data_IF_454164754243
#
_entry.id   IF_454164754243
#
_cell.length_a   1.000
_cell.length_b   1.000
_cell.length_c   1.000
_cell.angle_alpha   90.00
_cell.angle_beta   90.00
_cell.angle_gamma   90.00
#
_symmetry.space_group_name_H-M   'P 1'
#
loop_
_entity.id
_entity.type
_entity.pdbx_description
1 polymer ?
#
# COMPACT_ATOMS: atom_id res chain seq x y z
N UNK A 1 -22.32 -1.84 -20.90
CA UNK A 1 -21.39 -2.76 -21.17
C UNK A 1 -21.55 -3.08 -20.16
N UNK A 2 -22.19 -4.64 -20.31
CA UNK A 2 -22.23 -5.74 -19.09
C UNK A 2 -21.00 -5.40 -18.02
N UNK A 3 -21.05 -5.85 -16.67
CA UNK A 3 -20.36 -5.59 -15.68
C UNK A 3 -19.30 -6.74 -15.87
N UNK A 4 -19.96 -7.97 -16.38
CA UNK A 4 -19.03 -8.91 -16.82
C UNK A 4 -18.28 -9.13 -18.11
N UNK A 5 -18.78 -7.69 -18.69
CA UNK A 5 -17.67 -7.90 -19.70
C UNK A 5 -16.55 -7.04 -19.58
N UNK A 6 -17.15 -5.85 -18.51
CA UNK A 6 -15.99 -4.83 -17.82
C UNK A 6 -14.94 -5.75 -17.24
N UNK A 7 -15.03 -6.94 -16.25
CA UNK A 7 -14.29 -7.23 -15.39
C UNK A 7 -13.29 -8.14 -16.84
N UNK A 8 -13.53 -8.79 -17.21
CA UNK A 8 -13.46 -9.60 -18.44
C UNK A 8 -12.31 -8.57 -19.03
N UNK A 9 -12.43 -7.63 -19.39
CA UNK A 9 -11.52 -6.44 -20.09
C UNK A 9 -10.29 -6.29 -19.21
N UNK A 10 -10.76 -5.70 -17.97
CA UNK A 10 -10.25 -5.67 -16.63
C UNK A 10 -8.75 -6.42 -16.80
N UNK A 11 -9.34 -7.77 -16.74
CA UNK A 11 -8.13 -9.23 -16.36
C UNK A 11 -6.97 -8.97 -17.45
N UNK A 12 -7.66 -9.07 -18.62
CA UNK A 12 -6.46 -8.92 -19.46
C UNK A 12 -5.97 -7.61 -19.59
N UNK A 13 -5.88 -6.32 -19.22
CA UNK A 13 -5.38 -5.29 -19.32
C UNK A 13 -4.22 -4.90 -18.26
N UNK A 14 -5.13 -5.86 -17.14
CA UNK A 14 -4.17 -6.13 -15.62
C UNK A 14 -2.88 -7.38 -15.96
N UNK A 15 -3.24 -8.15 -16.93
CA UNK A 15 -1.88 -9.23 -17.30
C UNK A 15 -0.87 -8.45 -18.32
N UNK A 16 -1.60 -7.40 -19.47
CA UNK A 16 -0.78 -6.62 -19.88
C UNK A 16 0.10 -5.74 -18.80
N UNK A 17 -0.58 -5.00 -18.14
CA UNK A 17 -0.02 -4.41 -17.13
C UNK A 17 1.63 -5.11 -16.28
N UNK A 18 0.73 -6.35 -15.74
CA UNK A 18 1.96 -7.20 -15.24
C UNK A 18 3.35 -7.54 -16.31
N UNK A 19 3.01 -7.73 -17.48
CA UNK A 19 4.04 -7.74 -18.31
C UNK A 19 5.05 -6.85 -18.50
N UNK A 20 4.18 -5.32 -18.81
CA UNK A 20 5.36 -4.20 -18.99
C UNK A 20 5.75 -4.22 -17.69
N UNK A 21 5.68 -4.18 -15.92
CA UNK A 21 6.44 -3.90 -15.16
C UNK A 21 7.12 -4.85 -15.36
N UNK A 22 7.27 -6.30 -15.38
CA UNK A 22 8.31 -7.29 -15.82
C UNK A 22 9.64 -6.75 -16.62
N UNK A 23 9.42 -6.31 -17.24
CA UNK A 23 10.27 -5.35 -17.93
C UNK A 23 11.44 -4.83 -17.23
N UNK A 24 11.36 -4.76 -16.18
CA UNK A 24 11.97 -3.85 -15.54
C UNK A 24 12.42 -4.31 -14.13
N UNK A 25 11.08 -4.64 -13.17
CA UNK A 25 10.72 -5.59 -11.99
C UNK A 25 11.49 -6.63 -11.84
N UNK A 26 12.06 -7.27 -12.01
CA UNK A 26 12.61 -8.64 -11.57
C UNK A 26 12.22 -9.30 -10.31
N UNK A 27 11.70 -10.29 -10.40
CA UNK A 27 11.96 -11.20 -9.41
C UNK A 27 10.81 -10.48 -8.25
N UNK A 28 9.73 -9.46 -8.10
CA UNK A 28 9.32 -8.91 -6.97
C UNK A 28 8.07 -9.22 -7.59
N UNK A 29 7.21 -10.33 -8.32
CA UNK A 29 5.81 -10.52 -8.52
C UNK A 29 4.99 -10.40 -7.16
N UNK A 30 5.23 -10.66 -6.34
CA UNK A 30 3.96 -10.70 -5.00
C UNK A 30 4.06 -9.02 -4.69
N UNK A 31 5.34 -8.88 -4.40
CA UNK A 31 5.22 -7.43 -3.85
C UNK A 31 4.31 -6.37 -4.70
N UNK A 32 4.64 -6.72 -6.33
CA UNK A 32 4.35 -6.22 -7.40
C UNK A 32 2.41 -6.31 -6.86
N UNK A 33 1.96 -7.67 -7.17
CA UNK A 33 0.70 -7.74 -7.28
C UNK A 33 -0.05 -7.42 -5.78
N UNK A 34 0.47 -7.14 -4.63
CA UNK A 34 -0.04 -6.47 -3.61
C UNK A 34 -0.01 -5.37 -3.24
N UNK A 35 0.97 -4.38 -4.68
CA UNK A 35 0.80 -2.81 -4.89
C UNK A 35 0.04 -2.90 -5.72
N UNK A 36 -0.56 -3.26 -6.74
CA UNK A 36 -1.38 -2.93 -7.56
C UNK A 36 -3.10 -3.46 -6.98
N UNK A 37 -3.00 -4.27 -6.13
CA UNK A 37 -4.43 -4.67 -5.28
C UNK A 37 -4.60 -3.54 -4.47
N UNK A 38 -3.60 -2.87 -4.00
CA UNK A 38 -3.58 -1.58 -3.37
C UNK A 38 -4.50 -0.08 -3.53
N UNK A 39 -3.59 -0.20 -5.14
CA UNK A 39 -4.22 0.58 -6.00
C UNK A 39 -5.38 0.35 -6.69
N UNK A 40 -5.95 -0.63 -7.10
CA UNK A 40 -7.11 -1.13 -7.58
C UNK A 40 -8.27 -1.21 -6.74
N UNK A 41 -7.70 -1.13 -5.56
CA UNK A 41 -8.82 -1.04 -4.28
C UNK A 41 -8.55 0.54 -3.59
N UNK A 42 -7.90 1.26 -3.78
CA UNK A 42 -8.26 2.98 -4.01
C UNK A 42 -7.64 2.56 -2.14
N UNK A 43 -6.48 1.91 -1.55
CA UNK A 43 -6.17 2.08 -0.52
C UNK A 43 -4.27 2.67 -0.55
N UNK A 44 -3.58 2.11 0.31
CA UNK A 44 -2.45 2.87 0.76
C UNK A 44 -1.91 1.87 0.94
N UNK A 45 -0.10 1.60 0.81
CA UNK A 45 0.64 0.44 1.01
C UNK A 45 1.92 1.00 1.86
N UNK A 46 2.46 0.39 2.20
CA UNK A 46 3.23 0.37 3.35
C UNK A 46 4.64 -0.79 3.21
N UNK A 47 5.75 -0.01 2.23
CA UNK A 47 6.88 -1.07 2.11
C UNK A 47 8.06 -0.89 3.29
N UNK A 48 8.06 -2.49 3.89
CA UNK A 48 9.19 -2.50 4.64
C UNK A 48 10.32 -3.15 3.58
N UNK A 49 11.44 -2.59 3.95
CA UNK A 49 12.77 -3.76 3.22
C UNK A 49 14.00 -2.44 3.99
N UNK A 50 15.03 -3.28 3.47
CA UNK A 50 16.18 -2.36 3.35
C UNK A 50 16.85 -1.76 2.42
N UNK A 51 17.83 -0.92 2.61
CA UNK A 51 18.31 0.18 1.14
C UNK A 51 18.73 -1.08 0.14
N UNK A 52 18.43 -0.29 -0.86
CA UNK A 52 18.93 -1.08 -2.13
C UNK A 52 18.11 -2.28 -3.10
N UNK A 53 17.01 -2.42 -2.22
CA UNK A 53 15.85 -2.99 -3.26
C UNK A 53 15.06 -2.98 -3.78
N UNK A 54 15.57 -1.87 -4.85
CA UNK A 54 14.80 -1.03 -6.11
C UNK A 54 13.44 -0.10 -5.74
N UNK A 55 12.98 0.28 -4.42
CA UNK A 55 12.01 0.66 -3.99
C UNK A 55 10.94 1.79 -4.75
N UNK A 56 12.13 2.76 -4.90
CA UNK A 56 11.80 3.93 -5.95
C UNK A 56 11.77 3.61 -7.27
N UNK A 57 12.27 2.61 -7.88
CA UNK A 57 12.33 1.64 -8.87
C UNK A 57 11.13 1.35 -9.25
N UNK A 58 10.85 0.37 -8.72
CA UNK A 58 9.10 -0.33 -8.42
C UNK A 58 8.15 0.83 -8.49
N UNK A 59 8.30 1.63 -7.76
CA UNK A 59 7.45 2.46 -7.63
C UNK A 59 6.77 3.34 -8.74
N UNK A 60 8.00 3.86 -9.55
CA UNK A 60 8.17 4.98 -10.48
C UNK A 60 7.84 3.87 -11.66
N UNK A 61 8.09 2.61 -11.88
CA UNK A 61 7.74 1.49 -13.04
C UNK A 61 6.63 1.43 -13.11
N UNK A 62 5.81 1.45 -11.67
CA UNK A 62 4.22 1.00 -11.54
C UNK A 62 3.23 2.28 -12.02
N UNK A 63 4.17 3.86 -11.49
CA UNK A 63 3.41 4.89 -12.05
C UNK A 63 3.32 4.98 -13.29
N UNK A 64 4.46 4.80 -14.11
CA UNK A 64 4.60 5.03 -15.88
C UNK A 64 3.57 4.01 -16.52
N UNK A 65 3.94 3.12 -16.18
CA UNK A 65 2.75 1.41 -16.50
C UNK A 65 1.39 1.84 -16.44
N UNK A 66 0.95 2.26 -15.23
CA UNK A 66 -0.55 2.88 -14.98
C UNK A 66 -1.10 4.49 -15.60
N UNK A 67 0.29 5.03 -16.20
CA UNK A 67 -0.17 6.54 -16.84
C UNK A 67 -0.34 7.34 -15.99
N UNK A 68 0.02 7.62 -14.41
CA UNK A 68 -0.01 8.65 -13.54
C UNK A 68 1.02 8.99 -13.52
N UNK A 69 0.95 10.41 -12.86
CA UNK A 69 1.64 11.44 -12.09
C UNK A 69 2.06 11.15 -10.89
N UNK A 70 3.84 11.17 -11.27
CA UNK A 70 4.24 10.38 -9.81
C UNK A 70 5.24 11.45 -9.59
N UNK A 71 5.56 11.73 -7.86
CA UNK A 71 6.36 12.37 -7.04
C UNK A 71 6.70 11.57 -5.76
N UNK A 72 8.27 11.62 -5.65
CA UNK A 72 9.11 11.03 -4.68
C UNK A 72 8.68 12.33 -3.72
N UNK A 73 8.95 12.53 -2.18
CA UNK A 73 8.43 12.89 -1.35
C UNK A 73 10.42 12.10 -0.47
N UNK A 74 11.23 12.69 -0.71
CA UNK A 74 12.31 12.08 0.69
C UNK A 74 12.14 12.46 1.80
N UNK A 75 12.07 11.82 2.67
CA UNK A 75 11.36 12.15 4.26
C UNK A 75 13.16 12.29 5.05
N UNK A 76 13.26 13.22 5.55
CA UNK A 76 14.43 13.67 6.30
C UNK A 76 13.99 14.31 7.82
N UNK A 77 15.28 14.68 8.38
CA UNK A 77 14.49 15.13 10.01
C UNK A 77 14.32 16.62 9.66
N UNK A 78 14.62 17.51 9.02
CA UNK A 78 14.38 19.06 8.39
C UNK A 78 12.99 19.26 7.93
N UNK A 79 12.59 18.37 7.11
CA UNK A 79 11.49 18.53 6.22
C UNK A 79 10.05 18.82 6.74
N UNK A 80 9.74 19.91 6.18
CA UNK A 80 8.44 20.76 6.72
C UNK A 80 7.17 19.99 6.54
N UNK A 81 5.94 20.12 6.84
CA UNK A 81 4.70 20.23 6.75
C UNK A 81 4.13 20.91 5.19
N UNK A 82 5.09 21.81 4.56
CA UNK A 82 4.70 23.16 3.60
C UNK A 82 5.91 22.15 2.55
N UNK A 83 6.34 21.78 2.36
CA UNK A 83 7.27 21.06 2.27
C UNK A 83 6.64 20.03 0.90
N UNK A 84 5.70 19.05 1.84
CA UNK A 84 5.36 18.29 1.39
C UNK A 84 3.55 18.95 0.98
N UNK A 85 2.94 19.74 1.44
CA UNK A 85 1.87 20.17 1.49
C UNK A 85 1.64 21.50 0.15
N UNK A 86 2.78 22.04 0.58
CA UNK A 86 2.84 23.93 -0.23
C UNK A 86 2.41 24.52 0.65
N UNK A 87 2.68 26.06 0.13
CA UNK A 87 2.73 26.96 0.63
C UNK A 87 1.70 28.47 0.22
N UNK A 88 1.32 28.74 0.90
CA UNK A 88 0.65 30.77 0.05
C UNK A 88 2.57 31.67 -0.14
N UNK A 89 2.21 32.08 -1.19
CA UNK A 89 3.37 33.23 -0.98
C UNK A 89 2.87 34.21 -1.91
N UNK A 90 3.37 35.96 -1.44
CA UNK A 90 3.04 36.63 -1.94
C UNK A 90 3.59 36.76 -3.53
N UNK A 91 2.62 37.70 -4.35
CA UNK A 91 3.01 37.85 -5.37
C UNK A 91 3.39 39.00 -5.72
N UNK A 92 4.09 39.15 -7.22
CA UNK A 92 4.86 40.53 -7.42
C UNK A 92 3.59 41.48 -7.18
N UNK A 93 1.90 41.61 -6.92
CA UNK A 93 0.97 42.32 -7.00
C UNK A 93 0.25 41.94 -5.63
N UNK A 94 1.49 41.40 -4.67
CA UNK A 94 1.18 41.85 -3.13
C UNK A 94 -0.10 41.07 -3.22
N UNK A 95 -0.65 40.03 -4.05
CA UNK A 95 -1.81 38.82 -3.76
C UNK A 95 -1.12 37.38 -3.13
N UNK A 96 -1.85 36.93 -2.16
CA UNK A 96 -1.21 35.59 -1.60
C UNK A 96 -1.50 34.37 -3.04
N UNK A 97 -0.42 33.80 -3.37
CA UNK A 97 -0.64 32.89 -4.53
C UNK A 97 -0.74 31.02 -3.61
N UNK A 98 -1.36 30.41 -3.85
CA UNK A 98 -0.91 29.18 -3.12
C UNK A 98 0.32 28.45 -4.35
N UNK A 99 1.20 27.47 -3.88
CA UNK A 99 1.78 26.98 -4.64
C UNK A 99 1.67 25.67 -3.77
N UNK A 100 1.15 24.99 -5.20
CA UNK A 100 1.08 23.37 -4.75
C UNK A 100 2.55 22.45 -4.29
N UNK A 101 2.54 21.45 -3.31
CA UNK A 101 3.63 20.99 -3.11
C UNK A 101 3.15 19.70 -4.00
N UNK A 102 4.26 18.80 -3.59
CA UNK A 102 4.26 17.36 -4.47
C UNK A 102 3.44 16.27 -4.30
N UNK A 103 2.44 16.61 -3.20
CA UNK A 103 1.19 15.58 -2.53
C UNK A 103 0.12 15.91 -3.55
N UNK A 104 0.30 17.00 -4.50
CA UNK A 104 -1.02 17.13 -5.54
C UNK A 104 -0.29 16.56 -6.98
N UNK A 105 -0.24 14.53 -6.47
CA UNK A 105 0.03 14.02 -7.38
C UNK A 105 -1.04 13.03 -7.04
N UNK A 106 -1.03 11.51 -8.32
CA UNK A 106 -1.69 10.62 -8.58
C UNK A 106 -1.00 9.59 -7.86
N UNK A 107 0.22 9.44 -7.14
CA UNK A 107 1.23 8.70 -7.01
C UNK A 107 2.42 9.07 -6.22
N UNK A 108 2.39 9.08 -4.93
CA UNK A 108 3.61 9.65 -4.01
C UNK A 108 4.31 8.50 -3.37
N UNK A 109 5.53 8.41 -3.58
CA UNK A 109 6.48 7.69 -2.90
C UNK A 109 6.66 8.74 -1.34
N UNK A 110 6.06 8.31 -0.72
CA UNK A 110 6.81 8.77 0.93
C UNK A 110 8.03 7.93 1.26
N UNK A 111 9.38 8.69 0.81
CA UNK A 111 10.59 7.52 1.20
C UNK A 111 11.17 7.55 2.57
N UNK A 112 11.14 6.69 3.14
CA UNK A 112 11.89 6.71 4.72
C UNK A 112 10.64 7.62 5.85
N UNK A 113 9.50 7.39 5.98
CA UNK A 113 8.76 8.11 6.14
C UNK A 113 8.72 8.24 7.86
N UNK A 114 9.45 7.10 8.36
CA UNK A 114 9.84 7.45 10.06
C UNK A 114 11.44 8.09 10.40
N UNK A 115 11.95 9.06 9.19
CA UNK A 115 13.02 9.57 9.30
C UNK A 115 12.09 11.02 9.92
N UNK A 116 11.41 11.57 9.58
CA UNK A 116 10.69 12.69 10.33
C UNK A 116 9.83 12.95 11.19
N UNK A 117 10.09 13.88 12.18
CA UNK A 117 9.26 14.34 13.57
C UNK A 117 8.02 14.11 12.68
N UNK A 118 6.93 13.64 13.72
CA UNK A 118 5.24 12.84 13.50
C UNK A 118 5.00 14.17 13.53
N UNK A 119 4.47 15.52 13.46
CA UNK A 119 4.28 16.63 12.72
C UNK A 119 3.67 16.71 11.72
N UNK A 120 5.14 16.23 10.38
CA UNK A 120 5.50 16.52 9.36
C UNK A 120 4.66 15.05 8.70
N UNK A 121 4.72 13.39 9.40
CA UNK A 121 4.04 12.42 9.16
C UNK A 121 2.53 12.50 9.25
N UNK A 122 2.21 13.61 10.29
CA UNK A 122 1.12 13.52 10.79
C UNK A 122 0.24 14.37 9.05
N UNK A 123 0.77 15.71 8.67
CA UNK A 123 0.35 15.94 7.40
C UNK A 123 0.05 15.15 6.19
N UNK A 124 0.93 14.06 6.09
CA UNK A 124 1.10 13.01 4.63
C UNK A 124 -0.70 11.92 4.98
N UNK A 125 -0.25 11.73 6.26
CA UNK A 125 -1.33 10.78 6.81
C UNK A 125 -2.53 11.25 6.82
N UNK A 126 -3.14 12.95 7.46
CA UNK A 126 -3.86 13.36 7.32
C UNK A 126 -4.27 13.41 5.41
N UNK A 127 -3.85 13.91 4.60
CA UNK A 127 -4.00 13.72 3.58
C UNK A 127 -4.55 12.55 2.54
N UNK A 128 -3.54 11.49 3.03
CA UNK A 128 -4.62 9.99 2.72
C UNK A 128 -5.54 9.67 3.12
N UNK A 129 -5.99 10.39 4.39
CA UNK A 129 -7.23 9.89 4.72
C UNK A 129 -8.47 10.88 3.87
N UNK A 130 -8.24 12.16 4.43
CA UNK A 130 -9.33 13.04 3.61
C UNK A 130 -9.78 13.02 2.47
N UNK A 131 -8.21 12.93 1.81
CA UNK A 131 -8.24 12.93 0.19
C UNK A 131 -7.82 14.63 0.15
N UNK A 132 -7.74 15.38 0.73
CA UNK A 132 -7.91 16.72 0.82
C UNK A 132 -6.48 17.77 1.62
N UNK A 133 -6.23 18.62 1.46
CA UNK A 133 -5.03 19.54 2.43
C UNK A 133 -6.24 20.64 2.90
N UNK A 134 -5.59 21.65 3.83
CA UNK A 134 -6.39 22.55 4.59
C UNK A 134 -4.82 23.73 4.58
N UNK A 135 -5.09 24.87 3.93
CA UNK A 135 -3.85 25.49 3.76
C UNK A 135 -4.18 27.17 4.12
N UNK A 136 -3.96 27.99 4.44
CA UNK A 136 -4.78 29.33 5.15
C UNK A 136 -6.29 28.87 4.97
N UNK A 137 -6.80 28.37 5.88
CA UNK A 137 -8.31 28.28 5.70
C UNK A 137 -8.79 27.89 4.15
N UNK A 138 -7.95 27.51 3.26
CA UNK A 138 -8.73 27.02 2.24
C UNK A 138 -8.44 25.52 2.18
N UNK A 139 -9.76 24.80 1.63
CA UNK A 139 -9.66 22.86 0.84
C UNK A 139 -9.03 22.84 -0.26
N UNK A 140 -8.31 22.29 -0.22
CA UNK A 140 -8.08 21.52 -1.86
C UNK A 140 -7.68 20.28 -2.22
N UNK A 141 -8.73 19.70 -3.04
CA UNK A 141 -8.83 18.42 -2.94
C UNK A 141 -7.83 17.85 -3.87
N UNK A 142 -7.21 16.63 -3.48
CA UNK A 142 -6.69 15.86 -4.24
C UNK A 142 -7.02 15.02 -5.09
N UNK A 143 -6.24 14.78 -6.62
CA UNK A 143 -6.94 14.73 -7.74
C UNK A 143 -7.08 13.11 -7.47
N UNK A 144 -8.00 11.97 -7.99
CA UNK A 144 -7.98 10.83 -8.26
C UNK A 144 -7.31 10.14 -9.45
N UNK A 145 -7.12 8.79 -9.38
CA UNK A 145 -6.86 8.45 -7.93
C UNK A 145 -5.99 8.73 -7.37
N UNK A 146 -5.44 8.50 -6.47
CA UNK A 146 -4.76 9.17 -5.31
C UNK A 146 -4.26 8.17 -4.22
N UNK A 147 -3.14 7.58 -4.18
CA UNK A 147 -2.42 6.36 -3.86
C UNK A 147 -0.90 7.40 -3.23
N UNK A 148 -0.96 6.63 -2.08
CA UNK A 148 0.57 6.87 -1.60
C UNK A 148 1.25 5.58 -1.02
N UNK A 149 2.02 5.23 -0.78
CA UNK A 149 3.18 4.18 -1.36
C UNK A 149 4.60 4.69 0.09
N UNK A 150 4.17 4.76 1.10
CA UNK A 150 5.18 4.90 1.54
C UNK A 150 6.43 3.77 2.28
N UNK A 151 7.65 4.26 2.51
CA UNK A 151 8.55 3.49 2.62
C UNK A 151 9.27 3.45 4.26
N UNK A 152 9.26 2.24 4.61
CA UNK A 152 10.38 1.90 5.94
C UNK A 152 11.46 1.33 6.06
N UNK A 153 12.63 1.73 6.39
CA UNK A 153 14.15 0.67 6.60
C UNK A 153 14.22 -0.22 7.65
N UNK A 154 13.62 -1.34 8.14
CA UNK A 154 13.65 -1.66 9.58
C UNK A 154 14.56 -1.62 10.23
N UNK A 155 15.91 -1.98 9.69
CA UNK A 155 17.54 -1.64 10.29
C UNK A 155 17.79 -0.49 10.77
N UNK A 156 17.16 0.98 10.38
CA UNK A 156 17.81 2.05 10.68
C UNK A 156 17.24 2.46 12.11
N UNK A 157 17.40 2.40 13.03
CA UNK A 157 16.66 2.60 14.36
C UNK A 157 17.08 4.50 15.37
N UNK A 158 18.53 4.54 14.77
CA UNK A 158 18.79 5.39 15.33
C UNK A 158 18.67 7.23 14.59
N UNK A 159 18.02 8.24 15.01
CA UNK A 159 17.55 9.64 14.63
C UNK A 159 15.83 9.31 13.45
N UNK A 160 14.89 8.20 13.50
CA UNK A 160 13.77 8.09 13.63
C UNK A 160 12.76 7.94 14.65
N UNK A 161 11.36 8.28 14.02
CA UNK A 161 10.24 8.41 14.82
C UNK A 161 9.29 7.57 14.39
N UNK A 162 9.16 6.19 15.05
CA UNK A 162 8.02 5.11 14.44
C UNK A 162 6.80 5.58 14.28
N UNK A 163 6.02 5.46 13.19
CA UNK A 163 4.75 5.15 13.32
C UNK A 163 3.85 4.71 14.59
N UNK A 164 2.81 5.38 15.24
CA UNK A 164 2.06 5.10 15.77
C UNK A 164 1.26 4.46 15.03
N UNK A 165 0.58 2.96 15.64
CA UNK A 165 -0.05 1.88 15.76
C UNK A 165 -1.94 2.56 15.11
N UNK A 166 -2.10 3.59 15.28
CA UNK A 166 -3.56 4.35 14.75
C UNK A 166 -2.82 4.63 13.60
N UNK A 167 -1.29 5.22 13.50
CA UNK A 167 -1.21 5.69 12.06
C UNK A 167 -0.47 4.42 11.16
N UNK A 168 -0.31 3.31 11.09
CA UNK A 168 -0.12 2.02 10.81
C UNK A 168 -1.34 1.65 10.06
N UNK A 169 -2.06 1.58 10.87
CA UNK A 169 -3.78 1.62 10.84
C UNK A 169 -4.25 1.97 9.21
N UNK A 170 -4.01 3.28 8.62
CA UNK A 170 -4.19 4.11 7.91
C UNK A 170 -3.74 3.29 6.23
N UNK A 171 -2.64 2.19 6.48
CA UNK A 171 -1.97 1.90 5.41
C UNK A 171 -3.22 0.60 5.09
N UNK A 172 -3.14 0.03 4.16
CA UNK A 172 -4.24 -1.03 3.58
C UNK A 172 -3.35 -2.53 3.27
N UNK A 173 -2.03 -2.69 3.12
CA UNK A 173 -1.14 -3.01 3.43
C UNK A 173 -0.03 -2.77 3.55
N UNK A 174 1.23 -3.57 4.62
CA UNK A 174 2.60 -4.10 4.69
C UNK A 174 2.98 -4.39 4.10
N UNK A 175 3.75 -4.46 3.17
CA UNK A 175 4.68 -5.14 2.27
C UNK A 175 6.03 -5.53 1.94
N UNK A 176 6.35 -6.43 2.92
CA UNK A 176 7.67 -6.69 3.37
C UNK A 176 8.96 -6.80 1.47
N UNK A 177 9.93 -6.22 1.54
CA UNK A 177 10.50 -7.26 0.59
C UNK A 177 11.75 -7.33 1.05
N UNK A 178 11.89 -8.91 0.30
CA UNK A 178 12.88 -9.38 0.79
C UNK A 178 14.28 -9.28 -0.66
N UNK A 179 15.27 -10.03 0.23
CA UNK A 179 16.26 -9.84 -0.76
C UNK A 179 16.12 -10.64 -2.32
N UNK A 180 16.43 -10.78 -3.29
CA UNK A 180 16.31 -11.21 -4.76
C UNK A 180 16.71 -12.70 -4.38
N UNK A 181 16.12 -13.57 -5.09
CA UNK A 181 17.03 -14.88 -4.88
C UNK A 181 18.09 -15.04 -5.74
N UNK A 182 19.11 -15.79 -5.84
CA UNK A 182 20.52 -15.86 -6.58
C UNK A 182 19.82 -15.83 -7.98
N UNK A 183 19.00 -16.50 -8.70
CA UNK A 183 18.61 -16.39 -9.96
C UNK A 183 18.26 -15.14 -9.94
N UNK A 184 17.17 -14.49 -9.30
CA UNK A 184 16.66 -13.34 -9.84
C UNK A 184 17.96 -12.16 -9.66
N UNK A 185 19.29 -12.21 -8.90
CA UNK A 185 19.98 -11.31 -8.71
C UNK A 185 20.71 -11.06 -9.71
N UNK A 186 21.41 -13.11 -9.89
CA UNK A 186 21.56 -12.60 -11.94
C UNK A 186 20.76 -12.86 -12.71
N UNK A 187 19.79 -12.39 -13.02
CA UNK A 187 18.97 -11.54 -14.05
C UNK A 187 19.08 -10.26 -13.70
N UNK A 188 19.10 -9.61 -12.61
CA UNK A 188 19.18 -8.11 -12.34
C UNK A 188 20.09 -7.56 -12.95
N UNK A 189 21.59 -8.57 -12.58
CA UNK A 189 22.87 -7.94 -13.23
C UNK A 189 22.77 -8.12 -14.83
N UNK A 190 22.31 -8.95 -15.07
CA UNK A 190 22.09 -9.12 -16.91
C UNK A 190 21.42 -8.42 -17.48
N UNK A 191 20.49 -7.56 -16.55
CA UNK A 191 19.25 -6.60 -17.43
C UNK A 191 20.02 -5.27 -17.05
N UNK A 192 20.43 -5.00 -16.12
CA UNK A 192 20.96 -3.76 -15.56
C UNK A 192 22.51 -3.30 -16.34
N UNK A 193 23.19 -4.11 -16.86
CA UNK A 193 24.28 -4.04 -17.04
C UNK A 193 24.78 -3.57 -18.52
N UNK A 194 23.69 -4.00 -19.48
CA UNK A 194 23.40 -3.97 -21.14
C UNK A 194 22.97 -2.59 -21.72
N UNK A 195 23.13 -1.80 -20.85
CA UNK A 195 23.11 0.33 -21.47
C UNK A 195 21.71 0.67 -22.08
N UNK A 196 20.82 -0.70 -22.36
CA UNK A 196 19.65 -0.18 -22.65
C UNK A 196 18.66 -0.48 -21.76
N UNK A 197 17.75 0.60 -21.38
CA UNK A 197 16.95 0.68 -20.53
C UNK A 197 15.36 0.24 -21.35
N UNK A 198 14.21 -0.68 -20.90
CA UNK A 198 13.25 -0.98 -21.78
C UNK A 198 12.28 0.34 -21.30
N UNK A 199 11.50 0.26 -22.43
CA UNK A 199 10.83 1.95 -22.65
C UNK A 199 9.49 1.10 -22.33
N UNK A 200 8.75 1.28 -21.05
CA UNK A 200 7.50 1.03 -20.39
C UNK A 200 5.84 1.79 -21.21
N UNK A 201 5.28 1.09 -21.47
CA UNK A 201 3.99 1.68 -22.38
C UNK A 201 2.69 1.81 -21.50
N UNK A 202 2.26 3.08 -21.35
CA UNK A 202 1.14 3.21 -20.43
C UNK A 202 0.16 2.67 -20.65
N UNK A 203 -0.65 1.46 -20.15
CA UNK A 203 -1.81 0.79 -20.38
C UNK A 203 -2.95 1.19 -19.66
N UNK A 204 -3.15 2.58 -18.92
CA UNK A 204 -4.20 2.66 -18.43
C UNK A 204 -4.46 4.19 -18.57
N UNK A 205 -5.42 4.77 -18.11
CA UNK A 205 -5.84 6.12 -18.01
C UNK A 205 -6.51 6.79 -16.57
N UNK A 206 -5.81 7.86 -15.81
CA UNK A 206 -6.82 8.03 -14.15
C UNK A 206 -8.14 7.71 -14.23
N UNK A 207 -8.83 7.76 -15.53
CA UNK A 207 -10.83 7.81 -15.41
C UNK A 207 -9.93 6.00 -15.73
N UNK A 208 -9.75 5.12 -16.08
CA UNK A 208 -9.93 4.00 -16.31
C UNK A 208 -9.63 2.99 -15.09
N UNK A 209 -8.36 3.92 -14.43
CA UNK A 209 -8.41 3.32 -12.84
C UNK A 209 -9.81 3.54 -11.93
N UNK A 210 -9.89 4.72 -11.93
CA UNK A 210 -11.48 5.09 -10.76
C UNK A 210 -12.67 3.84 -11.56
N UNK A 211 -12.40 4.17 -12.78
CA UNK A 211 -14.21 2.95 -12.98
C UNK A 211 -13.37 1.65 -12.78
N UNK A 212 -11.99 1.04 -12.71
CA UNK A 212 -11.87 -0.27 -12.13
C UNK A 212 -12.16 -0.13 -10.52
N UNK A 213 -11.85 0.56 -9.88
CA UNK A 213 -11.97 0.83 -8.42
C UNK A 213 -13.88 0.56 -8.07
N UNK A 214 -14.56 1.60 -8.87
CA UNK A 214 -15.68 1.08 -8.77
C UNK A 214 -16.40 0.36 -9.32
N UNK A 215 -16.05 -0.54 -10.59
CA UNK A 215 -16.23 -2.02 -10.45
C UNK A 215 -15.74 -3.22 -9.58
N UNK A 216 -14.93 -3.16 -8.80
CA UNK A 216 -14.66 -3.54 -7.86
C UNK A 216 -15.52 -3.17 -6.64
N UNK A 217 -15.79 -2.39 -6.49
CA UNK A 217 -16.75 -2.10 -5.32
C UNK A 217 -17.87 -2.65 -4.95
N UNK A 218 -18.45 -2.83 -7.02
CA UNK A 218 -19.93 -3.70 -6.77
C UNK A 218 -20.00 -5.20 -6.73
N UNK A 219 -18.56 -5.85 -7.00
CA UNK A 219 -18.58 -7.14 -6.75
C UNK A 219 -19.31 -7.79 -5.90
N UNK A 220 -20.13 -8.72 -5.97
CA UNK A 220 -20.59 -9.14 -4.50
C UNK A 220 -19.87 -10.25 -3.56
N UNK A 221 -20.10 -10.66 -2.46
CA UNK A 221 -19.60 -11.52 -1.41
C UNK A 221 -20.17 -11.87 -0.51
N UNK A 222 -20.39 -13.21 -0.59
CA UNK A 222 -20.83 -14.07 0.50
C UNK A 222 -20.98 -13.69 1.88
N UNK A 223 -22.14 -13.86 2.25
CA UNK A 223 -22.25 -13.47 4.05
C UNK A 223 -21.17 -14.61 4.77
N UNK A 224 -20.64 -15.63 4.11
CA UNK A 224 -20.02 -16.18 4.53
C UNK A 224 -18.38 -16.40 4.69
N UNK A 225 -18.26 -15.47 3.63
CA UNK A 225 -16.97 -14.57 2.95
C UNK A 225 -16.73 -13.36 4.07
N UNK A 226 -17.93 -12.83 4.50
CA UNK A 226 -18.18 -11.78 5.18
C UNK A 226 -17.52 -12.24 6.40
N UNK A 227 -18.24 -12.83 7.07
CA UNK A 227 -18.73 -13.66 8.29
C UNK A 227 -16.97 -14.40 8.81
N UNK A 228 -16.70 -15.19 7.90
CA UNK A 228 -14.90 -15.33 7.74
C UNK A 228 -13.45 -14.34 8.18
N UNK A 229 -13.96 -13.26 7.71
CA UNK A 229 -13.19 -11.97 7.14
C UNK A 229 -13.36 -11.20 8.89
N UNK A 230 -14.62 -11.62 9.39
CA UNK A 230 -14.61 -10.62 10.33
C UNK A 230 -14.50 -11.56 11.90
N UNK A 231 -14.34 -12.78 11.49
CA UNK A 231 -14.21 -13.74 12.17
C UNK A 231 -12.62 -13.93 13.08
N UNK A 232 -12.14 -13.95 11.41
CA UNK A 232 -10.58 -13.78 11.09
C UNK A 232 -10.02 -12.58 12.18
N UNK A 233 -10.50 -11.64 12.44
CA UNK A 233 -9.86 -10.43 12.78
C UNK A 233 -10.20 -10.55 14.08
N UNK A 234 -11.45 -11.03 14.29
CA UNK A 234 -11.64 -11.25 15.61
C UNK A 234 -11.04 -12.22 16.45
N UNK A 235 -10.21 -13.13 15.86
CA UNK A 235 -8.94 -14.14 16.69
C UNK A 235 -7.93 -13.12 17.14
N UNK A 236 -7.76 -12.48 16.00
CA UNK A 236 -6.47 -11.81 16.38
C UNK A 236 -6.18 -10.97 17.98
N UNK A 237 -7.58 -10.55 18.59
CA UNK A 237 -8.01 -10.43 19.52
C UNK A 237 -7.55 -11.22 20.97
N UNK A 238 -6.73 -10.68 21.81
CA UNK A 238 -6.58 -11.48 22.58
C UNK A 238 -7.95 -11.72 24.14
N UNK A 239 -8.44 -10.67 24.01
CA UNK A 239 -9.64 -10.65 25.31
C UNK A 239 -10.74 -11.09 24.77
N UNK A 240 -10.73 -11.33 22.94
CA UNK A 240 -12.18 -11.93 22.36
C UNK A 240 -12.41 -13.60 22.62
N UNK A 241 -13.49 -13.61 22.80
CA UNK A 241 -13.90 -14.90 22.83
C UNK A 241 -13.85 -16.13 21.87
N UNK A 242 -13.32 -15.82 20.88
CA UNK A 242 -12.97 -16.31 19.63
C UNK A 242 -11.17 -16.23 19.51
N UNK A 243 -10.40 -15.57 20.91
CA UNK A 243 -9.78 -15.90 20.24
C UNK A 243 -8.67 -17.11 20.54
N UNK A 244 -7.95 -17.13 19.88
CA UNK A 244 -7.29 -18.55 19.57
C UNK A 244 -5.80 -18.38 21.30
N UNK A 245 -5.21 -20.13 21.48
CA UNK A 245 -4.47 -20.10 22.31
C UNK A 245 -2.48 -19.09 22.07
N UNK A 246 -2.76 -19.09 20.96
CA UNK A 246 -1.46 -18.90 20.44
C UNK A 246 -1.73 -16.95 20.28
N UNK A 247 -2.39 -16.45 20.08
CA UNK A 247 -2.91 -15.28 19.93
C UNK A 247 -2.75 -14.37 21.67
N UNK A 248 -3.90 -15.54 22.75
CA UNK A 248 -4.05 -15.24 24.26
C UNK A 248 -2.37 -15.15 24.56
N UNK A 249 -1.74 -15.97 24.67
CA UNK A 249 -0.38 -16.41 24.59
C UNK A 249 1.03 -15.07 23.92
N UNK A 250 0.47 -14.76 22.93
CA UNK A 250 1.85 -13.76 22.06
C UNK A 250 1.49 -12.43 21.40
N UNK A 251 -0.02 -12.26 21.69
CA UNK A 251 -0.39 -10.94 20.84
C UNK A 251 -0.57 -9.91 22.28
N UNK A 252 -0.51 -8.49 22.44
CA UNK A 252 -0.74 -7.59 23.02
C UNK A 252 -1.80 -7.00 22.25
N UNK A 253 -1.97 -6.90 21.55
CA UNK A 253 -2.87 -6.10 20.61
C UNK A 253 -2.95 -6.65 18.94
N UNK A 254 -4.51 -6.72 19.10
CA UNK A 254 -4.93 -7.40 17.61
C UNK A 254 -5.67 -6.26 16.86
N UNK A 255 -6.74 -6.73 15.88
CA UNK A 255 -6.47 -5.61 14.44
C UNK A 255 -7.96 -4.84 15.04
N UNK A 256 -8.06 -3.95 14.23
CA UNK A 256 -9.78 -3.07 14.62
C UNK A 256 -10.47 -3.75 13.66
N UNK A 257 -11.83 -2.95 13.17
CA UNK A 257 -12.81 -2.93 11.91
C UNK A 257 -11.88 -2.91 10.84
N UNK A 258 -11.41 -2.15 10.42
CA UNK A 258 -10.82 -1.37 9.35
C UNK A 258 -10.23 -2.30 8.49
N UNK A 259 -9.44 -3.62 9.70
CA UNK A 259 -8.77 -4.71 8.83
C UNK A 259 -9.75 -5.33 8.10
N UNK A 260 -11.33 -6.15 8.93
CA UNK A 260 -11.82 -6.88 8.17
C UNK A 260 -12.72 -5.83 7.07
N UNK A 261 -12.57 -4.34 6.95
CA UNK A 261 -13.18 -3.79 5.68
C UNK A 261 -11.76 -4.01 4.90
N UNK A 262 -10.78 -4.14 5.13
CA UNK A 262 -9.41 -4.09 3.86
C UNK A 262 -9.45 -5.24 3.65
N UNK A 263 -9.41 -6.76 4.50
CA UNK A 263 -9.69 -8.03 4.03
C UNK A 263 -10.59 -8.23 2.93
N UNK A 264 -12.04 -7.31 2.95
CA UNK A 264 -13.24 -7.93 2.03
C UNK A 264 -12.84 -7.08 0.91
N UNK A 265 -12.26 -6.11 0.67
CA UNK A 265 -12.11 -5.14 -0.39
C UNK A 265 -10.81 -5.30 -1.50
N UNK A 266 -9.67 -6.21 -0.36
CA UNK A 266 -8.22 -6.61 -1.21
C UNK A 266 -9.19 -7.92 -1.49
N UNK A 267 -9.90 -8.71 -1.36
CA UNK A 267 -10.18 -10.07 -1.67
C UNK A 267 -11.35 -9.90 -2.69
N UNK A 268 -11.83 -9.37 -3.07
CA UNK A 268 -12.11 -8.47 -4.23
C UNK A 268 -11.60 -8.24 -5.28
N UNK A 269 -10.53 -7.11 -4.92
CA UNK A 269 -9.60 -6.60 -5.99
C UNK A 269 -8.57 -8.36 -6.27
N UNK A 270 -8.30 -9.38 -5.77
CA UNK A 270 -7.32 -9.83 -5.54
C UNK A 270 -8.25 -11.07 -6.70
N UNK A 271 -9.76 -11.23 -6.21
CA UNK A 271 -10.46 -11.93 -7.08
C UNK A 271 -10.80 -12.09 -8.69
N UNK A 272 -10.73 -10.32 -8.34
CA UNK A 272 -11.28 -9.76 -10.21
C UNK A 272 -10.18 -9.96 -10.77
N UNK A 273 -8.56 -9.76 -9.98
CA UNK A 273 -7.66 -10.21 -10.79
C UNK A 273 -7.19 -11.39 -11.40
N UNK A 274 -7.58 -12.59 -10.68
CA UNK A 274 -7.70 -13.94 -11.05
C UNK A 274 -9.05 -14.09 -11.58
N UNK A 275 -9.67 -13.56 -12.30
CA UNK A 275 -10.86 -13.69 -13.21
C UNK A 275 -12.03 -13.92 -12.52
N UNK A 276 -12.07 -14.18 -11.27
CA UNK A 276 -13.00 -14.55 -10.79
C UNK A 276 -14.14 -13.73 -10.51
N UNK A 277 -16.03 -13.52 -10.22
CA UNK A 277 -16.81 -12.75 -9.95
C UNK A 277 -16.99 -12.29 -8.66
N UNK A 278 -16.47 -13.17 -7.46
CA UNK A 278 -16.99 -12.95 -6.36
C UNK A 278 -15.52 -13.48 -5.81
N UNK A 279 -15.39 -13.20 -4.47
CA UNK A 279 -14.28 -13.67 -3.65
C UNK A 279 -14.79 -14.76 -3.16
N UNK A 280 -13.89 -15.58 -2.73
CA UNK A 280 -14.27 -16.74 -1.58
C UNK A 280 -13.18 -16.58 -0.53
N UNK A 281 -13.30 -17.92 0.46
CA UNK A 281 -11.88 -17.78 2.21
C UNK A 281 -10.55 -17.70 1.58
N UNK A 282 -10.20 -18.37 0.48
CA UNK A 282 -9.03 -18.26 0.07
C UNK A 282 -8.54 -16.89 -0.48
N UNK A 283 -9.06 -16.49 -1.06
CA UNK A 283 -8.64 -14.82 -1.64
C UNK A 283 -8.95 -13.80 -0.48
N UNK A 284 -9.10 -14.51 0.92
CA UNK A 284 -9.37 -13.49 1.91
C UNK A 284 -7.84 -14.04 2.83
N UNK A 285 -7.38 -15.53 2.71
CA UNK A 285 -6.59 -16.03 3.52
C UNK A 285 -5.09 -15.20 2.54
N UNK A 286 -5.11 -15.26 1.15
CA UNK A 286 -4.28 -14.65 0.24
C UNK A 286 -3.65 -13.27 0.45
N UNK A 287 -4.53 -12.60 1.01
CA UNK A 287 -4.37 -11.20 1.22
C UNK A 287 -4.33 -10.51 2.75
N UNK A 288 -4.31 -11.69 3.53
CA UNK A 288 -4.06 -11.78 4.91
C UNK A 288 -3.10 -11.31 6.06
N UNK A 289 -2.24 -11.31 5.39
CA UNK A 289 -0.78 -11.17 6.15
C UNK A 289 -0.26 -9.92 5.47
N UNK A 290 -0.44 -9.50 4.23
CA UNK A 290 0.01 -8.15 3.78
C UNK A 290 -1.21 -6.96 4.57
N UNK A 291 -2.20 -7.28 5.17
CA UNK A 291 -3.17 -6.87 5.74
C UNK A 291 -2.86 -6.72 7.15
N UNK A 292 -2.96 -7.61 8.33
CA UNK A 292 -2.50 -8.02 9.66
C UNK A 292 -1.35 -7.37 10.03
N UNK A 293 -0.52 -7.42 9.35
CA UNK A 293 1.14 -7.83 10.16
C UNK A 293 1.54 -6.45 10.86
N UNK A 294 0.90 -5.78 10.49
CA UNK A 294 1.29 -3.66 10.84
C UNK A 294 0.03 -3.65 11.82
N UNK A 295 -0.74 -4.49 11.92
CA UNK A 295 -2.17 -4.21 13.00
C UNK A 295 -2.27 -4.96 14.19
N UNK A 296 -0.98 -6.19 14.07
CA UNK A 296 -0.74 -6.79 15.70
C UNK A 296 0.52 -6.87 15.80
N UNK A 297 0.22 -6.51 17.46
CA UNK A 297 1.69 -6.27 18.49
C UNK A 297 1.90 -7.72 19.15
N UNK A 298 2.96 -7.86 18.71
CA UNK A 298 3.75 -9.03 19.71
C UNK A 298 4.20 -8.87 20.95
N UNK A 299 3.81 -9.69 22.17
CA UNK A 299 4.51 -9.31 23.20
C UNK A 299 5.94 -10.25 23.23
N UNK A 300 6.50 -9.80 24.69
CA UNK A 300 7.88 -9.94 24.60
C UNK A 300 8.09 -11.80 24.77
N UNK A 301 7.00 -12.18 24.94
CA UNK A 301 7.43 -13.84 25.03
C UNK A 301 7.30 -13.82 23.80
N UNK A 302 6.65 -13.75 22.64
CA UNK A 302 6.61 -13.96 20.86
C UNK A 302 7.98 -13.38 20.44
N UNK A 303 8.65 -12.42 21.01
CA UNK A 303 10.11 -11.87 21.07
C UNK A 303 11.00 -12.98 21.31
N UNK A 304 10.86 -12.94 22.72
CA UNK A 304 11.99 -14.35 23.48
C UNK A 304 12.16 -15.23 22.46
N UNK A 305 10.78 -16.07 21.72
CA UNK A 305 10.58 -17.24 21.38
C UNK A 305 11.14 -17.17 19.96
N UNK A 306 11.64 -16.06 19.94
CA UNK A 306 11.55 -16.15 17.76
C UNK A 306 10.13 -16.01 16.85
N UNK A 307 9.02 -15.92 17.56
CA UNK A 307 7.88 -16.08 16.81
C UNK A 307 7.93 -14.80 15.78
N UNK A 308 7.52 -15.34 14.36
CA UNK A 308 7.40 -14.17 13.76
C UNK A 308 5.79 -13.95 13.19
N UNK A 309 5.63 -12.85 13.02
CA UNK A 309 4.22 -12.62 13.14
C UNK A 309 3.70 -13.43 11.91
N UNK A 310 3.79 -13.39 10.96
CA UNK A 310 3.30 -14.08 9.83
C UNK A 310 2.64 -15.25 10.19
N UNK A 311 3.50 -15.86 11.20
CA UNK A 311 3.17 -17.86 11.63
C UNK A 311 1.89 -17.55 12.13
N UNK A 312 1.75 -16.10 13.21
CA UNK A 312 0.76 -16.27 14.04
C UNK A 312 -0.11 -16.04 13.70
N UNK A 313 0.01 -15.01 12.18
CA UNK A 313 -1.23 -15.01 11.57
C UNK A 313 -1.85 -16.31 10.86
N UNK A 314 -0.62 -17.17 10.22
CA UNK A 314 -1.32 -18.39 9.15
C UNK A 314 -1.60 -19.18 10.27
N UNK A 315 -1.48 -19.25 11.20
CA UNK A 315 -2.19 -20.34 12.29
C UNK A 315 -3.37 -19.68 12.91
N UNK A 316 -3.99 -19.09 12.25
CA UNK A 316 -5.42 -18.39 12.70
C UNK A 316 -6.51 -18.86 11.66
N UNK A 317 -6.08 -19.40 10.61
CA UNK A 317 -6.59 -19.72 8.76
C UNK A 317 -7.53 -21.10 9.06
#
# INVERSE_FOLDING_TARGET
MSDVLAVKQFVIKYNELRKEIKKIIVGQDEVVEQVLISIFSGGHALLIGVPGLAKTLLVHTVAEALGLNFKRIQFTPDLMPSDILGSELLDENRHFKFIKGPIFSNIILADEINRTPPKTQAALLEAMQERSVTIAGHTYKLDKPYFVLATQNPIEQEGTYPLPEAQLDRFMFAINLDYPSFYEEVDIVKTTTVGAKPVINSLFTAEEIIKCQGLIQKIPVADNVIEYAVTLVGKTRPKSSTATEIVKKYIDWGAGPRASQNLILSAKTYAVLHGKFSPDIEDIQKVAIGILRHRLIKNYKAEAEGLSIEDIIKSLF
#
